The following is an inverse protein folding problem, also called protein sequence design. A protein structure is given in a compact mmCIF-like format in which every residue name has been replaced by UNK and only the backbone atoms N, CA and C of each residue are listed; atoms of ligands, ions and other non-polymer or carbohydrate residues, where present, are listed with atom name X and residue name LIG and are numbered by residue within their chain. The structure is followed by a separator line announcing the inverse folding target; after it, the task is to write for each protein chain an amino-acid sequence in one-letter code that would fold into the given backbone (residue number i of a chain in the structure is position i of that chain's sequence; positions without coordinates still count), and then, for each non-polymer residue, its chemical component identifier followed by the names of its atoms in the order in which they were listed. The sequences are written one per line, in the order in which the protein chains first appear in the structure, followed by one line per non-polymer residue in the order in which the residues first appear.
data_IF_960815279256
#
_entry.id   IF_960815279256
#
_cell.length_a   1.000
_cell.length_b   1.000
_cell.length_c   1.000
_cell.angle_alpha   90.00
_cell.angle_beta   90.00
_cell.angle_gamma   90.00
#
_symmetry.space_group_name_H-M   'P 1'
#
loop_
_entity.id
_entity.type
_entity.pdbx_description
1 polymer ?
#
# COMPACT_ATOMS: atom_id res chain seq x y z
N UNK A 1 -6.12 0.40 23.31
CA UNK A 1 -4.84 0.27 22.09
C UNK A 1 -3.64 0.62 22.36
N UNK A 2 -2.47 0.51 21.50
CA UNK A 2 -1.07 1.07 21.58
C UNK A 2 -0.84 2.20 21.08
N UNK A 3 -0.53 3.44 20.80
CA UNK A 3 -0.74 4.66 20.04
C UNK A 3 0.41 4.09 19.15
N UNK A 4 -0.35 4.75 17.42
CA UNK A 4 0.07 4.20 16.21
C UNK A 4 1.54 4.66 15.91
N UNK A 5 2.63 3.43 15.85
CA UNK A 5 3.91 3.88 15.63
C UNK A 5 3.87 4.50 14.12
N UNK A 6 4.42 5.92 13.97
CA UNK A 6 4.45 6.78 13.10
C UNK A 6 5.36 6.08 12.10
N UNK A 7 4.94 6.19 10.44
CA UNK A 7 5.72 5.93 9.36
C UNK A 7 7.12 6.50 8.43
N UNK A 8 7.82 6.32 8.60
CA UNK A 8 9.18 7.42 8.04
C UNK A 8 9.07 7.20 6.68
N UNK A 9 8.89 5.82 6.13
CA UNK A 9 9.26 5.64 4.99
C UNK A 9 10.88 5.22 4.42
N UNK A 10 11.63 5.01 5.69
CA UNK A 10 12.77 4.46 5.60
C UNK A 10 13.21 3.00 5.15
N UNK A 11 11.88 2.39 6.01
CA UNK A 11 11.90 0.80 6.30
C UNK A 11 10.78 0.04 5.64
N UNK A 12 11.23 -0.42 4.06
CA UNK A 12 10.53 -0.94 3.77
C UNK A 12 9.38 -2.21 4.45
N UNK A 13 9.70 -2.66 4.86
CA UNK A 13 9.14 -4.43 5.52
C UNK A 13 8.12 -3.62 6.67
N UNK A 14 8.32 -2.28 7.09
CA UNK A 14 7.48 -1.75 8.37
C UNK A 14 6.43 -1.47 7.30
N UNK A 15 6.03 -1.05 6.25
CA UNK A 15 4.55 -0.58 5.14
C UNK A 15 3.62 -1.22 5.82
N UNK A 16 3.63 -2.80 5.90
CA UNK A 16 2.77 -3.81 6.26
C UNK A 16 2.03 -3.53 7.59
N UNK A 17 2.94 -3.67 8.62
CA UNK A 17 2.74 -3.62 10.04
C UNK A 17 2.00 -2.68 10.12
N UNK A 18 2.91 -1.07 9.48
CA UNK A 18 1.65 0.41 9.69
C UNK A 18 0.72 0.19 8.70
N UNK A 19 0.12 -0.33 7.60
CA UNK A 19 -1.11 -0.47 7.39
C UNK A 19 -2.23 -1.75 8.00
N UNK A 20 -1.72 -3.23 8.82
CA UNK A 20 -2.72 -3.28 9.03
C UNK A 20 -2.82 -2.81 10.45
N UNK A 21 -2.54 -2.25 11.18
CA UNK A 21 -2.28 -1.29 12.27
C UNK A 21 -4.16 -0.41 12.03
N UNK A 22 -4.26 0.26 10.87
CA UNK A 22 -4.76 1.09 10.58
C UNK A 22 -6.15 0.14 10.21
N UNK A 23 -6.05 -0.64 9.77
CA UNK A 23 -7.65 -1.53 8.93
C UNK A 23 -8.11 -2.53 10.74
N UNK A 24 -6.68 -2.41 11.47
CA UNK A 24 -7.72 -2.89 12.69
C UNK A 24 -8.35 -1.71 13.92
N UNK A 25 -7.88 -0.25 13.24
CA UNK A 25 -8.57 0.82 13.93
C UNK A 25 -9.72 1.01 13.56
N UNK A 26 -9.60 0.95 12.09
CA UNK A 26 -11.47 1.51 10.98
C UNK A 26 -12.06 -0.02 11.69
N UNK A 27 -11.58 -0.94 11.55
CA UNK A 27 -12.68 -2.09 11.80
C UNK A 27 -13.44 -2.01 13.55
N UNK A 28 -12.11 -1.65 14.50
CA UNK A 28 -12.85 -1.10 15.63
C UNK A 28 -13.78 0.26 15.30
N UNK A 29 -13.54 0.99 14.52
CA UNK A 29 -14.83 1.67 14.58
C UNK A 29 -15.08 2.54 14.10
N UNK A 30 -16.02 1.08 13.25
CA UNK A 30 -16.68 1.02 11.72
C UNK A 30 -17.73 2.65 11.37
N UNK A 31 -18.08 3.62 12.43
CA UNK A 31 -19.01 4.52 12.42
C UNK A 31 -18.32 5.49 11.88
N UNK A 32 -16.96 5.92 12.50
CA UNK A 32 -16.15 7.14 12.10
C UNK A 32 -15.21 7.18 10.92
N UNK A 33 -15.00 5.70 10.71
CA UNK A 33 -14.18 4.85 9.65
C UNK A 33 -15.33 4.42 8.05
N UNK A 34 -16.38 5.06 8.16
CA UNK A 34 -17.45 4.55 7.08
C UNK A 34 -17.27 4.75 5.73
N UNK A 35 -16.19 6.04 5.64
CA UNK A 35 -15.98 6.59 4.40
C UNK A 35 -14.70 6.56 3.89
N UNK A 36 -13.71 5.58 3.24
CA UNK A 36 -12.30 5.37 2.54
C UNK A 36 -11.43 6.77 2.75
N UNK A 37 -11.78 7.82 2.36
CA UNK A 37 -11.18 9.77 2.30
C UNK A 37 -11.32 9.80 3.65
N UNK A 38 -11.86 9.43 4.74
CA UNK A 38 -11.70 9.39 5.70
C UNK A 38 -10.40 8.45 6.52
N UNK A 39 -10.48 7.07 6.27
CA UNK A 39 -9.46 6.74 6.39
C UNK A 39 -8.49 7.15 5.90
N UNK A 40 -7.81 7.69 4.71
CA UNK A 40 -6.99 7.93 3.76
C UNK A 40 -6.27 9.16 4.56
N UNK A 41 -7.31 10.57 4.55
CA UNK A 41 -6.75 11.49 5.54
C UNK A 41 -6.30 10.87 7.25
N UNK A 42 -7.00 10.21 7.64
CA UNK A 42 -6.77 9.56 9.06
C UNK A 42 -5.46 9.03 9.03
N UNK A 43 -4.79 8.27 8.25
CA UNK A 43 -3.80 7.29 8.60
C UNK A 43 -2.13 8.94 7.87
N UNK A 44 -2.82 9.34 6.98
CA UNK A 44 -1.91 10.25 6.65
C UNK A 44 -1.40 11.15 7.55
N UNK A 45 -2.09 11.68 8.43
CA UNK A 45 -1.45 12.05 9.80
C UNK A 45 -0.51 11.77 10.38
N UNK A 46 0.09 10.52 10.12
CA UNK A 46 1.34 8.99 11.03
C UNK A 46 2.46 9.09 9.63
N UNK A 47 1.96 9.85 9.08
CA UNK A 47 3.30 9.28 7.98
C UNK A 47 4.33 10.57 8.53
N UNK A 48 5.28 10.36 8.83
CA UNK A 48 6.77 11.09 9.07
C UNK A 48 7.70 11.53 8.50
N UNK A 49 8.52 12.07 8.13
CA UNK A 49 10.04 11.50 7.62
C UNK A 49 10.10 11.91 5.70
N UNK A 50 10.53 11.00 5.34
CA UNK A 50 10.33 10.28 3.79
C UNK A 50 8.70 10.44 3.26
N UNK A 51 7.63 9.90 4.25
CA UNK A 51 7.07 9.37 3.89
C UNK A 51 5.91 10.62 3.92
N UNK A 52 6.00 11.75 5.00
CA UNK A 52 5.45 13.29 5.24
C UNK A 52 5.60 14.05 3.75
N UNK A 53 6.90 13.59 3.68
CA UNK A 53 7.16 14.71 2.09
C UNK A 53 6.21 14.82 0.90
N UNK A 54 5.69 12.93 0.49
CA UNK A 54 5.15 12.79 -0.13
C UNK A 54 4.00 13.13 -0.13
N UNK A 55 3.26 13.23 1.18
CA UNK A 55 1.86 14.00 1.42
C UNK A 55 2.19 15.67 1.23
N UNK A 56 3.21 16.11 1.39
CA UNK A 56 3.03 17.27 1.59
C UNK A 56 3.41 17.89 -0.18
N UNK A 57 3.32 17.48 -1.05
CA UNK A 57 3.12 17.63 -2.60
C UNK A 57 1.80 17.23 -2.90
N UNK A 58 0.99 17.08 -2.20
CA UNK A 58 -0.50 16.82 -2.24
C UNK A 58 -0.86 18.21 -1.63
N UNK A 59 -0.32 18.47 -0.25
CA UNK A 59 -1.08 18.91 0.22
C UNK A 59 -0.77 20.68 -0.07
N UNK A 60 0.54 20.96 -0.56
CA UNK A 60 0.64 22.14 -1.22
C UNK A 60 -0.21 22.59 -2.09
N UNK A 61 -0.94 21.57 -3.01
CA UNK A 61 -1.54 22.00 -4.17
C UNK A 61 -3.10 22.47 -3.83
N UNK A 62 -3.41 22.28 -2.27
CA UNK A 62 -5.24 22.49 -1.66
C UNK A 62 -5.37 23.77 -1.16
N UNK A 63 -4.21 24.75 -2.06
CA UNK A 63 -5.15 26.27 -2.03
C UNK A 63 -6.35 26.43 -3.05
N UNK A 64 -6.78 25.71 -3.41
CA UNK A 64 -8.42 25.27 -3.97
C UNK A 64 -8.81 24.57 -3.44
N UNK A 65 -10.01 24.39 -2.97
CA UNK A 65 -11.03 23.16 -2.50
C UNK A 65 -10.93 21.93 -3.14
N UNK A 66 -9.88 21.51 -4.08
CA UNK A 66 -9.55 20.22 -4.16
C UNK A 66 -8.93 19.33 -3.92
N UNK A 67 -9.70 18.83 -2.14
CA UNK A 67 -9.04 17.66 -1.69
C UNK A 67 -9.01 16.36 -3.04
N UNK A 68 -9.21 16.16 -3.85
CA UNK A 68 -9.07 15.13 -4.85
C UNK A 68 -7.77 14.76 -5.01
N UNK A 69 -6.63 15.36 -4.75
CA UNK A 69 -5.45 15.23 -4.51
C UNK A 69 -4.61 13.98 -4.02
N UNK A 70 -5.86 14.06 -2.88
CA UNK A 70 -5.21 12.81 -1.49
C UNK A 70 -6.24 11.76 -1.98
N UNK A 71 -5.67 10.56 -1.43
CA UNK A 71 -6.51 9.46 -2.05
C UNK A 71 -7.88 9.65 -1.57
N UNK A 72 -8.70 9.36 -2.48
CA UNK A 72 -10.22 9.30 -1.82
C UNK A 72 -10.68 8.03 -1.45
N UNK A 73 -9.88 6.81 -1.93
CA UNK A 73 -10.06 5.62 -1.93
C UNK A 73 -8.59 4.95 -0.93
N UNK A 74 -9.20 3.82 0.08
CA UNK A 74 -8.15 3.36 0.96
C UNK A 74 -7.29 2.80 0.36
N UNK A 75 -7.96 1.96 -0.70
CA UNK A 75 -7.24 0.86 -1.61
C UNK A 75 -5.95 1.51 -2.31
N UNK A 76 -6.30 2.70 -2.45
CA UNK A 76 -5.70 3.45 -3.37
C UNK A 76 -3.92 3.86 -2.59
N UNK A 77 -4.65 4.56 -1.30
CA UNK A 77 -3.63 5.05 -0.53
C UNK A 77 -2.73 3.56 -0.03
N UNK A 78 -3.33 2.51 0.26
CA UNK A 78 -2.84 1.55 0.45
C UNK A 78 -1.63 1.16 -0.83
N UNK A 79 -2.30 1.02 -1.86
CA UNK A 79 -1.04 0.36 -2.91
C UNK A 79 -0.48 1.58 -3.36
N UNK A 80 -0.43 2.86 -2.79
CA UNK A 80 0.44 4.09 -3.70
C UNK A 80 1.56 4.01 -2.41
N UNK A 81 1.61 3.89 -0.89
CA UNK A 81 2.57 3.46 -0.14
C UNK A 81 3.20 2.41 -0.28
N UNK A 82 2.64 0.68 -1.02
CA UNK A 82 3.38 -0.35 -1.40
C UNK A 82 4.52 0.10 -2.26
N UNK A 83 3.98 0.87 -3.37
CA UNK A 83 4.53 1.48 -4.98
C UNK A 83 5.38 1.89 -3.87
N UNK A 84 5.63 3.11 -2.92
CA UNK A 84 6.54 3.99 -3.01
C UNK A 84 7.67 3.68 -1.82
N UNK A 85 6.95 2.80 -0.84
CA UNK A 85 7.79 2.75 0.58
C UNK A 85 7.75 1.26 0.54
N UNK A 86 7.18 0.47 0.13
CA UNK A 86 7.14 -1.08 -0.01
C UNK A 86 8.41 -1.34 -0.88
N UNK A 87 8.76 -2.77 -0.35
CA UNK A 87 10.28 -3.71 -1.30
C UNK A 87 9.75 -4.31 -2.56
N UNK A 88 10.64 -3.37 -3.53
CA UNK A 88 10.46 -3.46 -4.84
C UNK A 88 10.82 -5.06 -5.48
N UNK A 89 11.38 -5.91 -4.62
CA UNK A 89 11.31 -7.24 -4.58
C UNK A 89 10.01 -8.17 -4.18
N UNK A 90 9.39 -7.72 -2.89
CA UNK A 90 8.25 -8.12 -2.22
C UNK A 90 7.28 -8.95 -2.64
N UNK A 91 7.01 -8.48 -4.54
CA UNK A 91 6.37 -9.94 -4.96
C UNK A 91 6.72 -10.93 -5.54
N UNK A 92 8.18 -10.63 -6.11
CA UNK A 92 8.85 -11.90 -6.34
C UNK A 92 9.58 -12.88 -5.25
N UNK A 93 9.59 -12.63 -4.41
CA UNK A 93 10.12 -13.09 -3.06
C UNK A 93 9.06 -13.65 -2.50
N UNK A 94 7.71 -13.27 -2.50
CA UNK A 94 6.94 -13.53 -1.91
C UNK A 94 6.53 -14.73 -2.90
N UNK A 95 6.33 -15.27 -4.37
CA UNK A 95 6.56 -15.91 -5.12
C UNK A 95 7.25 -17.22 -5.19
N UNK A 96 8.71 -16.62 -5.01
CA UNK A 96 9.75 -17.57 -4.77
C UNK A 96 9.34 -18.61 -3.25
N UNK A 97 9.02 -17.93 -2.28
CA UNK A 97 8.16 -18.19 -1.00
C UNK A 97 7.43 -19.34 -1.38
N UNK A 98 6.25 -18.68 -2.02
CA UNK A 98 5.19 -19.74 -2.38
C UNK A 98 5.74 -21.18 -3.30
N UNK A 99 6.36 -20.72 -4.08
CA UNK A 99 7.06 -21.83 -4.93
C UNK A 99 7.82 -23.18 -3.86
N UNK A 100 8.05 -22.77 -3.08
CA UNK A 100 9.34 -23.19 -2.36
C UNK A 100 8.63 -23.52 -0.73
N UNK A 101 7.17 -23.54 -0.68
CA UNK A 101 5.87 -23.59 -0.04
C UNK A 101 5.73 -24.95 0.22
N UNK A 102 6.53 -26.21 1.04
CA UNK A 102 5.93 -27.22 1.37
C UNK A 102 5.75 -27.55 2.59
N UNK A 103 4.74 -28.23 3.12
CA UNK A 103 4.83 -28.95 4.77
C UNK A 103 5.52 -29.78 4.65
N UNK A 104 6.47 -29.51 5.81
CA UNK A 104 7.47 -30.37 5.65
C UNK A 104 7.03 -31.51 6.89
N UNK A 105 7.93 -32.71 6.92
CA UNK A 105 7.00 -33.87 7.37
C UNK A 105 7.19 -34.06 9.17
N UNK A 106 6.08 -33.85 9.15
CA UNK A 106 5.79 -34.02 10.78
C UNK A 106 5.30 -32.55 11.09
N UNK A 107 5.17 -31.23 10.20
CA UNK A 107 4.67 -30.18 10.16
C UNK A 107 3.21 -30.03 11.04
N UNK A 108 2.96 -28.86 11.38
CA UNK A 108 1.73 -28.57 11.69
C UNK A 108 0.96 -27.56 10.58
N UNK A 109 0.11 -28.43 10.27
CA UNK A 109 -1.24 -27.95 8.61
C UNK A 109 -1.74 -26.20 9.27
N UNK A 110 -1.56 -25.85 10.36
CA UNK A 110 -1.94 -24.43 10.84
C UNK A 110 -1.04 -23.28 10.42
N UNK A 111 0.77 -23.87 10.63
CA UNK A 111 1.48 -22.94 10.26
C UNK A 111 1.97 -22.82 8.60
N UNK A 112 1.65 -24.26 7.77
CA UNK A 112 1.44 -23.93 6.63
C UNK A 112 0.24 -23.17 5.70
N UNK A 113 -1.08 -23.34 6.55
CA UNK A 113 -1.67 -22.41 5.85
C UNK A 113 -1.55 -20.99 6.44
N UNK A 114 -1.29 -20.73 7.11
CA UNK A 114 -0.90 -19.48 7.95
C UNK A 114 0.47 -18.60 6.79
N UNK A 115 0.89 -19.05 6.79
CA UNK A 115 2.28 -19.02 5.61
C UNK A 115 1.16 -18.56 4.39
N UNK A 116 0.98 -19.92 3.88
CA UNK A 116 0.29 -19.61 2.43
C UNK A 116 -0.81 -18.75 2.52
N UNK A 117 -1.36 -18.10 3.51
CA UNK A 117 -2.13 -17.04 3.37
C UNK A 117 -1.74 -15.54 3.13
N UNK A 118 -0.82 -15.64 4.47
CA UNK A 118 -0.13 -14.44 4.18
C UNK A 118 0.85 -13.97 2.87
N UNK A 119 1.34 -15.17 2.32
CA UNK A 119 2.05 -14.73 1.20
C UNK A 119 1.03 -14.18 -0.10
N UNK A 120 0.11 -15.55 -0.33
CA UNK A 120 -1.30 -15.11 -1.26
C UNK A 120 -1.63 -13.53 -1.39
N UNK A 121 -2.10 -12.82 0.05
CA UNK A 121 -2.74 -11.76 0.38
C UNK A 121 -1.66 -11.06 -0.32
N UNK A 122 -0.01 -10.93 0.11
CA UNK A 122 1.01 -10.02 -0.61
C UNK A 122 0.93 -9.75 -2.51
N UNK A 123 0.44 -10.88 -2.73
CA UNK A 123 0.54 -10.95 -4.08
C UNK A 123 -0.97 -9.81 -4.67
N UNK A 124 -1.94 -10.46 -4.20
CA UNK A 124 -3.66 -9.96 -4.56
C UNK A 124 -3.04 -8.64 -4.35
N UNK A 125 -2.96 -8.38 -2.98
CA UNK A 125 -3.02 -6.37 -3.14
C UNK A 125 -2.40 -5.61 -3.53
N UNK A 126 -0.67 -6.49 -4.30
CA UNK A 126 0.15 -5.83 -5.35
C UNK A 126 -0.27 -5.65 -7.10
N UNK A 127 -1.24 -7.01 -7.26
CA UNK A 127 -1.71 -6.38 -8.44
C UNK A 127 -3.07 -6.37 -8.72
N UNK A 128 -4.11 -5.75 -7.88
CA UNK A 128 -5.10 -5.21 -7.48
C UNK A 128 -4.57 -3.93 -7.44
N UNK A 129 -3.36 -3.02 -6.83
CA UNK A 129 -2.90 -2.16 -7.08
C UNK A 129 -2.41 -1.45 -8.17
N UNK A 130 -1.13 -2.52 -9.06
CA UNK A 130 -0.98 -2.32 -10.37
C UNK A 130 -2.37 -2.33 -10.91
N UNK A 131 -2.69 -2.85 -11.19
CA UNK A 131 -4.52 -3.17 -11.92
C UNK A 131 -5.09 -1.54 -11.84
N UNK A 132 -5.18 -1.21 -10.91
CA UNK A 132 -6.28 0.23 -10.50
C UNK A 132 -5.06 1.42 -11.03
N UNK A 133 -3.85 1.40 -11.23
CA UNK A 133 -2.56 2.54 -11.68
C UNK A 133 -2.68 1.88 -12.86
N UNK A 134 -2.78 1.25 -14.00
CA UNK A 134 -2.42 0.71 -15.25
C UNK A 134 -3.95 1.22 -15.73
N UNK A 135 -4.65 0.87 -15.06
CA UNK A 135 -6.45 1.78 -15.87
C UNK A 135 -6.36 2.91 -15.84
N UNK A 136 -5.65 4.03 -15.57
CA UNK A 136 -5.88 5.50 -15.47
C UNK A 136 -7.06 6.22 -15.01
N UNK A 137 -8.02 5.21 -14.19
CA UNK A 137 -8.99 5.77 -13.90
C UNK A 137 -8.72 7.03 -12.79
N UNK A 138 -7.34 7.94 -11.77
CA UNK A 138 -7.43 8.46 -10.87
C UNK A 138 -6.04 9.17 -10.62
N UNK A 139 -5.10 9.14 -12.43
CA UNK A 139 -3.68 9.44 -11.66
C UNK A 139 -4.09 10.95 -12.67
N UNK A 140 -3.56 11.75 -12.13
CA UNK A 140 -2.77 13.08 -12.09
C UNK A 140 -1.57 13.58 -13.05
N UNK A 141 -1.67 13.65 -14.39
CA UNK A 141 -0.10 13.89 -15.31
C UNK A 141 1.11 14.18 -15.06
N UNK A 142 1.31 14.89 -14.02
CA UNK A 142 2.42 14.87 -13.45
C UNK A 142 3.38 13.88 -12.74
N UNK A 143 2.59 12.60 -12.54
CA UNK A 143 2.98 11.58 -11.28
C UNK A 143 4.43 10.62 -12.11
N UNK A 144 4.39 10.59 -13.49
CA UNK A 144 5.35 9.99 -14.30
C UNK A 144 6.78 9.95 -14.13
N UNK A 145 7.06 11.36 -13.56
CA UNK A 145 8.54 11.68 -13.61
C UNK A 145 9.11 11.09 -12.34
N UNK A 146 8.72 10.01 -11.38
CA UNK A 146 9.35 9.55 -10.28
C UNK A 146 8.98 8.45 -10.41
N UNK A 147 8.60 7.59 -11.25
CA UNK A 147 8.78 5.78 -10.87
C UNK A 147 9.59 5.34 -11.25
N UNK A 148 9.90 4.04 -10.81
CA UNK A 148 10.71 3.34 -10.80
C UNK A 148 10.86 2.74 -12.41
N UNK A 149 12.19 2.85 -13.38
CA UNK A 149 11.95 2.43 -14.84
C UNK A 149 11.63 0.89 -15.12
N UNK A 150 11.39 0.29 -14.07
CA UNK A 150 10.69 -0.90 -14.45
C UNK A 150 9.28 -0.73 -14.95
N UNK A 151 8.74 0.07 -13.73
CA UNK A 151 7.31 0.45 -14.36
C UNK A 151 6.95 1.33 -15.08
N UNK A 152 7.99 2.00 -15.57
CA UNK A 152 7.86 3.24 -16.99
C UNK A 152 7.55 1.98 -18.18
N UNK A 153 8.12 0.90 -18.39
CA UNK A 153 8.26 -0.08 -19.20
C UNK A 153 6.76 -0.35 -19.22
N UNK A 154 6.22 -0.84 -18.56
CA UNK A 154 5.04 -1.34 -18.30
C UNK A 154 3.71 -0.33 -18.77
N UNK A 155 4.06 0.86 -18.93
CA UNK A 155 3.19 1.81 -19.63
C UNK A 155 2.60 2.27 -20.91
N UNK A 156 4.58 2.12 -21.54
CA UNK A 156 4.14 1.82 -22.91
C UNK A 156 3.83 0.86 -23.72
N UNK A 157 3.21 -0.24 -23.47
CA UNK A 157 2.04 -1.11 -23.70
C UNK A 157 1.01 -1.19 -24.62
N UNK A 158 0.49 0.25 -24.51
CA UNK A 158 -0.95 0.65 -24.62
C UNK A 158 -0.61 1.42 -25.68
N UNK A 159 -0.62 1.34 -26.53
CA UNK A 159 -0.34 2.33 -28.27
C UNK A 159 -1.68 1.52 -28.79
#
# INVERSE_FOLDING_TARGET
MKAPECFDGTQPYKVRSFIQYFQLIFHNDLANFSQDRKKAVFSTSFLIGRAAKWIENYLSNLTNQDLNCLPNSWTLFESQLFTLFGDPNEVRKAEMELDSLIMKEGGHFSFFIANFRGLFQELEIRVKGLSSIISGRDFHPGFWINWPPILQELTHFKT
#
